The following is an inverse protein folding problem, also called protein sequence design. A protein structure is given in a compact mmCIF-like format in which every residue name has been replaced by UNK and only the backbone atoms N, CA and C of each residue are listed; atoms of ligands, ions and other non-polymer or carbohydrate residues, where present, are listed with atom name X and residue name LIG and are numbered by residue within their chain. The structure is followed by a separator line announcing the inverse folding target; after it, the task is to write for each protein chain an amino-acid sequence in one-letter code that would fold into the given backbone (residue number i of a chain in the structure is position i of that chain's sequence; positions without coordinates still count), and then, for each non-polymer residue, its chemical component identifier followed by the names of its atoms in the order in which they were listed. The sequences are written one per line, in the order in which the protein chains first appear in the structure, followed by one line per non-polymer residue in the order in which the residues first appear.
data_IF_025598441295
#
_entry.id   IF_025598441295
#
_cell.length_a   1.000
_cell.length_b   1.000
_cell.length_c   1.000
_cell.angle_alpha   90.00
_cell.angle_beta   90.00
_cell.angle_gamma   90.00
#
_symmetry.space_group_name_H-M   'P 1'
#
loop_
_entity.id
_entity.type
_entity.pdbx_description
1 polymer ?
#
# COMPACT_ATOMS: atom_id res chain seq x y z
N UNK A 1 1.96 3.73 -7.99
CA UNK A 1 1.01 3.59 -7.56
C UNK A 1 -0.24 3.73 -8.44
N UNK A 2 -1.06 3.35 -9.26
CA UNK A 2 -1.70 3.51 -10.14
C UNK A 2 -2.54 4.01 -10.05
N UNK A 3 -3.66 4.67 -8.78
CA UNK A 3 -4.60 5.35 -8.41
C UNK A 3 -5.06 6.51 -9.47
N UNK A 4 -4.13 7.24 -10.21
CA UNK A 4 -4.74 8.07 -10.75
C UNK A 4 -4.95 8.12 -12.00
N UNK A 5 -3.78 6.79 -12.66
CA UNK A 5 -4.52 6.05 -13.74
C UNK A 5 -5.33 5.45 -13.81
N UNK A 6 -6.21 4.64 -12.78
CA UNK A 6 -7.20 3.93 -12.72
C UNK A 6 -8.76 4.95 -12.03
N UNK A 7 -8.31 6.07 -12.51
CA UNK A 7 -9.44 6.85 -11.96
C UNK A 7 -10.25 7.12 -10.56
N UNK A 8 -9.06 6.57 -9.73
CA UNK A 8 -9.52 6.47 -8.45
C UNK A 8 -9.39 7.36 -7.69
N UNK A 9 -10.43 7.73 -7.21
CA UNK A 9 -10.37 9.02 -6.18
C UNK A 9 -9.96 8.40 -4.61
N UNK A 10 -9.07 9.14 -4.21
CA UNK A 10 -7.91 8.69 -2.62
C UNK A 10 -9.12 9.05 -1.30
N UNK A 11 -8.99 8.67 -0.55
CA UNK A 11 -9.36 9.01 0.74
C UNK A 11 -8.54 9.92 1.19
N UNK A 12 -8.73 10.98 2.38
CA UNK A 12 -7.86 11.67 2.97
C UNK A 12 -6.96 10.88 4.07
N UNK A 13 -8.20 9.99 4.55
CA UNK A 13 -7.09 8.89 5.26
C UNK A 13 -5.34 8.00 4.93
N UNK A 14 -6.53 7.66 3.23
CA UNK A 14 -5.16 6.98 2.73
C UNK A 14 -4.41 7.92 2.32
N UNK A 15 -5.04 9.10 1.70
CA UNK A 15 -3.44 10.44 1.69
C UNK A 15 -2.49 10.43 2.53
N UNK A 16 -3.01 10.75 4.08
CA UNK A 16 -2.34 11.15 5.01
C UNK A 16 -1.68 10.05 5.64
N UNK A 17 -1.94 8.55 5.37
CA UNK A 17 -1.02 7.84 5.55
C UNK A 17 0.45 7.77 4.57
N UNK A 18 -0.32 7.79 3.47
CA UNK A 18 1.28 8.08 2.16
C UNK A 18 2.28 9.32 2.78
N UNK A 19 1.41 10.26 3.08
CA UNK A 19 2.50 11.65 3.86
C UNK A 19 3.48 11.59 4.66
N UNK A 20 2.69 10.43 5.84
CA UNK A 20 3.48 10.46 6.90
C UNK A 20 4.68 9.84 6.98
N UNK A 21 4.20 8.86 5.66
CA UNK A 21 5.79 7.35 5.40
C UNK A 21 6.35 8.01 4.62
N UNK A 22 6.39 8.66 3.53
CA UNK A 22 7.04 9.35 2.45
C UNK A 22 7.34 10.77 2.33
N UNK A 23 6.70 11.82 3.06
CA UNK A 23 6.60 13.38 2.76
C UNK A 23 5.32 13.13 1.75
N UNK A 24 5.21 15.28 2.14
CA UNK A 24 4.26 15.38 0.57
C UNK A 24 4.94 15.49 -0.90
N UNK A 25 5.75 15.48 -0.93
CA UNK A 25 6.78 15.84 -2.53
C UNK A 25 6.39 14.21 -2.83
N UNK A 26 7.13 13.41 -1.99
CA UNK A 26 6.84 11.91 -2.98
C UNK A 26 5.50 11.22 -2.76
N UNK A 27 4.91 11.75 -1.95
CA UNK A 27 3.45 11.46 -2.19
C UNK A 27 2.53 11.62 -3.62
N UNK A 28 3.18 13.07 -3.54
CA UNK A 28 2.35 13.68 -4.65
C UNK A 28 2.71 12.97 -5.77
N UNK A 29 4.51 12.84 -5.93
CA UNK A 29 4.97 12.33 -7.15
C UNK A 29 4.50 11.00 -7.39
N UNK A 30 4.24 9.68 -6.42
CA UNK A 30 3.71 8.13 -6.68
C UNK A 30 2.08 8.51 -7.17
N UNK A 31 1.41 8.99 -6.63
CA UNK A 31 0.18 9.70 -6.59
C UNK A 31 -0.23 9.74 -8.55
N UNK A 32 0.20 10.91 -8.64
CA UNK A 32 0.24 11.60 -10.18
C UNK A 32 0.95 11.01 -10.95
N UNK A 33 2.03 10.30 -11.05
CA UNK A 33 2.68 9.51 -12.09
C UNK A 33 2.28 7.90 -12.15
N UNK A 34 1.89 7.99 -11.37
CA UNK A 34 1.73 6.15 -11.07
C UNK A 34 2.57 5.56 -11.57
N UNK A 35 3.81 6.04 -10.90
CA UNK A 35 5.12 5.03 -11.52
C UNK A 35 5.39 4.31 -10.21
N UNK A 36 6.44 2.94 -10.80
CA UNK A 36 6.52 1.99 -9.67
C UNK A 36 7.65 2.10 -9.28
N UNK A 37 8.02 1.91 -7.64
CA UNK A 37 9.08 0.99 -7.06
C UNK A 37 9.56 -0.26 -7.21
N UNK A 38 10.80 -0.43 -7.48
CA UNK A 38 11.45 -1.79 -7.06
C UNK A 38 11.71 -1.85 -5.78
N UNK A 39 11.40 -2.53 -5.19
CA UNK A 39 11.77 -3.45 -3.74
C UNK A 39 12.69 -2.19 -2.79
N UNK A 40 14.04 -2.05 -3.77
CA UNK A 40 14.99 -1.12 -2.82
C UNK A 40 14.92 0.28 -2.69
N UNK A 41 13.87 1.02 -4.01
CA UNK A 41 13.50 2.30 -3.77
C UNK A 41 12.08 2.26 -2.60
N UNK A 42 11.59 1.28 -2.37
CA UNK A 42 10.50 1.01 -1.65
C UNK A 42 11.09 1.00 -0.13
N UNK A 43 11.96 0.18 -0.02
CA UNK A 43 12.74 0.11 1.31
C UNK A 43 13.20 1.33 1.62
N UNK A 44 14.28 2.58 0.49
CA UNK A 44 14.65 3.87 1.17
C UNK A 44 13.45 4.54 1.42
N UNK A 45 12.31 4.67 0.73
CA UNK A 45 11.18 5.25 1.18
C UNK A 45 10.54 4.83 1.86
N UNK A 46 10.66 3.56 2.86
CA UNK A 46 9.69 3.41 4.33
C UNK A 46 8.81 2.57 4.05
N UNK A 47 8.41 2.21 2.61
CA UNK A 47 7.17 1.57 2.62
C UNK A 47 7.54 0.06 3.25
N UNK A 48 8.38 -0.12 2.95
CA UNK A 48 8.87 -1.62 3.10
C UNK A 48 9.86 -1.54 4.52
N UNK A 49 9.88 -2.69 5.48
CA UNK A 49 11.09 -2.74 6.33
C UNK A 49 12.28 -3.59 5.78
N UNK A 50 11.69 -4.57 5.12
CA UNK A 50 12.89 -5.27 4.99
C UNK A 50 13.11 -5.46 2.89
N UNK A 51 14.05 -5.67 2.25
CA UNK A 51 14.12 -6.23 1.41
C UNK A 51 15.12 -7.56 1.02
N UNK A 52 14.82 -9.00 0.81
CA UNK A 52 15.63 -10.00 0.88
C UNK A 52 15.08 -10.87 -0.70
N UNK A 53 16.22 -11.75 -1.03
CA UNK A 53 15.93 -12.57 -2.22
C UNK A 53 14.94 -13.27 -2.28
N UNK A 54 14.68 -13.52 -3.19
CA UNK A 54 13.33 -14.67 -3.48
C UNK A 54 12.98 -15.77 -2.82
N UNK A 55 14.67 -16.66 -2.20
CA UNK A 55 14.89 -17.81 -1.96
C UNK A 55 14.97 -17.47 -0.06
N UNK A 56 14.66 -16.55 -0.06
CA UNK A 56 15.02 -16.10 1.75
C UNK A 56 13.93 -15.50 2.20
N UNK A 57 13.19 -15.18 1.28
CA UNK A 57 11.68 -14.45 1.73
C UNK A 57 11.02 -15.27 2.84
N UNK A 58 10.60 -16.35 2.43
CA UNK A 58 9.92 -17.34 3.34
C UNK A 58 10.70 -16.99 4.91
N UNK A 59 12.01 -17.66 4.85
CA UNK A 59 12.54 -17.56 6.05
C UNK A 59 12.45 -16.81 7.04
N UNK A 60 13.10 -15.61 6.35
CA UNK A 60 12.78 -14.23 6.60
C UNK A 60 11.37 -13.85 7.42
N UNK A 61 10.23 -14.12 7.36
CA UNK A 61 8.97 -13.57 7.30
C UNK A 61 8.68 -14.69 8.40
N UNK A 62 9.13 -15.81 8.15
CA UNK A 62 8.61 -17.10 9.68
C UNK A 62 9.47 -16.51 10.37
N UNK A 63 10.70 -15.54 10.30
CA UNK A 63 11.63 -15.36 11.57
C UNK A 63 10.77 -14.37 12.50
N UNK A 64 10.65 -13.55 11.31
CA UNK A 64 9.50 -12.60 12.02
C UNK A 64 8.31 -12.93 12.63
N UNK A 65 8.00 -13.39 12.43
CA UNK A 65 6.57 -13.70 12.68
C UNK A 65 6.66 -15.01 14.08
N UNK A 66 7.71 -16.03 14.44
CA UNK A 66 7.98 -16.55 15.43
C UNK A 66 8.84 -15.38 16.39
N UNK A 67 9.38 -14.61 16.23
CA UNK A 67 9.54 -13.13 17.00
C UNK A 67 8.41 -12.52 17.99
N UNK A 68 7.06 -12.24 17.25
CA UNK A 68 6.09 -11.90 17.43
C UNK A 68 5.14 -12.99 18.38
N UNK A 69 5.31 -13.98 17.70
CA UNK A 69 4.41 -15.13 18.37
C UNK A 69 5.23 -15.23 19.45
N UNK A 70 6.25 -15.05 20.21
CA UNK A 70 6.90 -15.72 21.49
C UNK A 70 6.95 -14.32 22.61
N UNK A 71 6.12 -13.47 22.09
CA UNK A 71 5.45 -12.73 23.01
C UNK A 71 3.97 -13.09 23.34
N UNK A 72 3.62 -12.31 24.74
CA UNK A 72 2.17 -12.38 24.82
C UNK A 72 1.37 -11.66 24.61
N UNK A 73 0.12 -12.37 23.82
CA UNK A 73 -0.37 -11.96 22.57
C UNK A 73 -1.20 -10.77 22.99
N UNK A 74 -1.79 -10.67 24.23
CA UNK A 74 -2.28 -9.56 24.91
C UNK A 74 -1.20 -7.88 24.45
N UNK A 75 -0.22 -8.11 25.14
CA UNK A 75 0.68 -7.27 24.76
C UNK A 75 1.17 -6.67 22.79
N UNK A 76 1.03 -7.64 22.51
CA UNK A 76 1.33 -7.73 20.72
C UNK A 76 -0.64 -6.59 20.47
N UNK A 77 -1.34 -7.06 20.90
CA UNK A 77 -2.78 -6.50 20.50
C UNK A 77 -2.83 -5.40 20.91
N UNK A 78 -2.32 -4.86 22.26
CA UNK A 78 -2.30 -3.63 22.74
C UNK A 78 -1.80 -2.56 22.28
N UNK A 79 -0.12 -2.89 22.27
CA UNK A 79 1.04 -2.38 21.06
C UNK A 79 0.41 -2.14 19.96
N UNK A 80 -0.43 -3.00 19.10
CA UNK A 80 -0.83 -2.28 17.49
C UNK A 80 -2.04 -1.53 17.72
N UNK A 81 -2.95 -1.55 18.85
CA UNK A 81 -3.81 -0.63 18.66
C UNK A 81 -3.32 1.38 19.54
N UNK A 82 -2.32 0.95 20.27
CA UNK A 82 -1.52 1.90 20.95
C UNK A 82 -1.14 3.14 19.26
N UNK A 83 -0.29 2.21 18.51
CA UNK A 83 -0.36 2.47 17.43
C UNK A 83 -1.16 3.01 16.59
N UNK A 84 -1.76 2.39 16.27
CA UNK A 84 -2.82 2.84 15.44
C UNK A 84 -3.80 3.75 15.56
N UNK A 85 -4.14 4.04 17.17
CA UNK A 85 -4.44 5.22 17.73
C UNK A 85 -3.73 6.57 17.20
N UNK A 86 -2.70 6.54 17.17
CA UNK A 86 -1.97 7.94 16.76
C UNK A 86 -1.55 8.05 15.10
N UNK A 87 -1.60 6.86 14.36
CA UNK A 87 -1.55 7.43 13.08
C UNK A 87 -3.02 6.90 12.56
N UNK A 88 -3.88 6.70 12.96
CA UNK A 88 -5.21 6.62 12.16
C UNK A 88 -5.84 7.91 12.87
N UNK A 89 -6.14 9.08 12.37
CA UNK A 89 -7.04 10.07 13.04
C UNK A 89 -8.39 9.29 12.40
N UNK A 90 -9.33 9.63 13.67
CA UNK A 90 -10.72 8.85 13.04
C UNK A 90 -11.10 9.73 11.58
N UNK A 91 -11.39 8.44 11.07
CA UNK A 91 -12.92 8.87 9.86
C UNK A 91 -13.28 10.10 9.64
N UNK A 92 -12.40 11.10 9.29
CA UNK A 92 -13.23 12.38 9.05
C UNK A 92 -13.85 12.14 7.84
N UNK A 93 -13.55 11.14 6.74
CA UNK A 93 -14.06 11.24 5.56
C UNK A 93 -15.74 10.62 4.97
N UNK A 94 -16.39 11.90 5.79
CA UNK A 94 -17.91 11.20 5.42
C UNK A 94 -17.95 11.25 3.82
N UNK A 95 -16.92 11.28 2.87
CA UNK A 95 -17.57 11.48 1.71
C UNK A 95 -17.20 10.06 0.80
N UNK A 96 -18.65 9.79 0.08
CA UNK A 96 -18.73 8.33 -0.14
C UNK A 96 -17.46 7.75 -0.95
N UNK A 97 -17.00 6.79 -1.05
CA UNK A 97 -16.18 6.08 -1.91
C UNK A 97 -16.37 6.49 -3.25
N UNK A 98 -16.06 7.62 -3.93
CA UNK A 98 -16.47 7.73 -5.40
C UNK A 98 -15.31 7.50 -6.44
N UNK A 99 -15.77 6.10 -7.36
CA UNK A 99 -14.98 5.89 -8.24
C UNK A 99 -15.62 6.43 -9.55
N UNK A 100 -14.95 7.29 -10.32
CA UNK A 100 -15.46 8.07 -11.65
C UNK A 100 -16.30 6.34 -12.94
N UNK A 101 -17.06 6.22 -12.60
CA UNK A 101 -17.58 4.98 -13.59
C UNK A 101 -17.48 4.79 -15.13
N UNK A 102 -17.00 6.05 -15.30
CA UNK A 102 -16.77 5.95 -16.49
C UNK A 102 -14.77 5.96 -17.04
N UNK A 103 -14.41 6.55 -15.90
CA UNK A 103 -13.19 6.40 -15.94
C UNK A 103 -12.28 5.11 -15.55
N UNK A 104 -12.82 4.69 -14.36
CA UNK A 104 -12.22 3.82 -14.01
C UNK A 104 -12.66 2.18 -14.85
N UNK A 105 -13.88 2.24 -15.86
CA UNK A 105 -14.38 1.38 -16.46
C UNK A 105 -13.25 1.14 -17.89
N UNK A 106 -12.88 2.48 -17.90
CA UNK A 106 -12.18 2.76 -19.36
C UNK A 106 -10.51 1.92 -18.82
N UNK A 107 -10.45 2.71 -17.63
CA UNK A 107 -9.12 2.83 -17.11
C UNK A 107 -9.10 1.45 -16.84
N UNK A 108 -9.62 -0.09 -16.83
CA UNK A 108 -9.86 -1.21 -16.36
C UNK A 108 -9.49 -2.12 -17.84
N UNK A 109 -10.07 -1.19 -18.94
CA UNK A 109 -10.16 -1.89 -20.34
C UNK A 109 -9.23 -1.59 -20.71
N UNK A 110 -8.28 -0.59 -20.44
CA UNK A 110 -6.99 -0.63 -20.69
C UNK A 110 -5.26 -1.09 -19.95
N UNK A 111 -6.30 -1.33 -18.98
CA UNK A 111 -5.30 -1.91 -17.42
C UNK A 111 -5.32 -3.74 -17.77
N UNK A 112 -6.68 -4.25 -18.58
CA UNK A 112 -6.34 -5.73 -18.25
C UNK A 112 -5.76 -5.90 -19.56
N UNK A 113 -4.78 -6.92 -19.90
CA UNK A 113 -4.10 -7.09 -21.21
C UNK A 113 -5.02 -8.26 -22.02
N UNK A 114 -5.41 -7.33 -23.13
CA UNK A 114 -5.99 -8.23 -23.97
C UNK A 114 -5.67 -10.00 -23.68
N UNK A 115 -6.17 -10.78 -23.32
CA UNK A 115 -5.78 -12.11 -23.01
C UNK A 115 -5.69 -12.92 -24.32
N UNK A 116 -4.31 -12.59 -25.23
CA UNK A 116 -4.02 -12.95 -26.27
C UNK A 116 -4.16 -14.59 -26.44
N UNK A 117 -5.25 -15.40 -26.64
CA UNK A 117 -5.32 -16.30 -26.66
C UNK A 117 -4.27 -16.96 -27.75
N UNK A 118 -3.56 -18.00 -27.55
CA UNK A 118 -2.50 -19.47 -27.98
C UNK A 118 -1.26 -18.83 -27.27
N UNK A 119 -0.35 -20.13 -26.76
CA UNK A 119 0.25 -20.99 -27.57
C UNK A 119 -0.21 -22.16 -26.09
N UNK A 120 -0.60 -23.44 -25.94
CA UNK A 120 0.20 -25.02 -26.79
C UNK A 120 0.73 -25.72 -25.73
#
# INVERSE_FOLDING_TARGET
MPVAKLGIMLSRNFARRLVNVLGESRTKELLFTGRLLNGEEARVYGLVSLVEDSGLIYERTLETCRAIASHYPNAVRQAKIAVDSVTIAPDEDQAPYYVDAHDFSEAVRRFAPSRTQGER
#
